data_IF_886673752109
#
_entry.id   IF_886673752109
#
_cell.length_a   1.000
_cell.length_b   1.000
_cell.length_c   1.000
_cell.angle_alpha   90.00
_cell.angle_beta   90.00
_cell.angle_gamma   90.00
#
_symmetry.space_group_name_H-M   'P 1'
#
loop_
_entity.id
_entity.type
_entity.pdbx_description
1 polymer ?
#
# COMPACT_ATOMS: atom_id res chain seq x y z
N UNK A 1 1.43 20.95 -5.41
CA UNK A 1 0.45 20.26 -4.92
C UNK A 1 1.36 18.81 -4.82
N UNK A 2 0.91 18.08 -3.32
CA UNK A 2 1.53 16.68 -3.08
C UNK A 2 0.64 15.92 -4.07
N UNK A 3 1.14 14.87 -4.66
CA UNK A 3 -0.26 13.58 -5.20
C UNK A 3 -0.15 12.78 -4.09
N UNK A 4 -1.56 12.93 -4.04
CA UNK A 4 -2.17 11.67 -3.12
C UNK A 4 -1.71 10.24 -3.73
N UNK A 5 -0.96 9.82 -2.26
CA UNK A 5 -0.56 8.08 -2.19
C UNK A 5 -1.47 7.38 -1.61
N UNK A 6 -2.44 7.77 -1.33
CA UNK A 6 -3.54 6.84 -0.66
C UNK A 6 -3.75 5.54 -1.62
N UNK A 7 -4.11 4.34 -0.58
CA UNK A 7 -4.27 3.34 -1.63
C UNK A 7 -5.60 3.06 -2.56
N UNK A 8 -6.65 3.94 -1.85
CA UNK A 8 -7.37 4.74 -3.13
C UNK A 8 -7.28 5.13 -4.01
N UNK A 9 -6.53 6.75 -4.41
CA UNK A 9 -5.40 6.98 -5.44
C UNK A 9 -4.97 6.12 -6.13
N UNK A 10 -4.18 5.56 -5.66
CA UNK A 10 -3.18 4.38 -6.33
C UNK A 10 -4.04 3.65 -7.15
N UNK A 11 -5.45 2.80 -6.79
CA UNK A 11 -6.40 2.32 -7.34
C UNK A 11 -7.23 3.23 -8.29
N UNK A 12 -7.02 4.15 -8.12
CA UNK A 12 -8.00 5.31 -9.30
C UNK A 12 -7.24 5.18 -10.65
N UNK A 13 -6.09 5.88 -10.08
CA UNK A 13 -5.06 5.70 -11.31
C UNK A 13 -5.12 4.47 -11.79
N UNK A 14 -5.17 3.86 -11.60
CA UNK A 14 -4.76 2.06 -11.97
C UNK A 14 -5.74 1.78 -12.70
N UNK A 15 -7.00 2.18 -12.15
CA UNK A 15 -8.21 2.53 -12.73
C UNK A 15 -8.53 2.79 -14.09
N UNK A 16 -8.13 4.06 -14.31
CA UNK A 16 -7.98 4.95 -15.44
C UNK A 16 -7.49 4.44 -16.48
N UNK A 17 -6.56 3.13 -16.07
CA UNK A 17 -5.40 3.03 -17.44
C UNK A 17 -6.46 1.83 -18.13
N UNK A 18 -7.23 1.27 -17.33
CA UNK A 18 -8.17 -0.26 -18.05
C UNK A 18 -9.17 0.54 -18.73
N UNK A 19 -9.57 -0.36 -19.73
CA UNK A 19 -11.22 -0.58 -20.33
C UNK A 19 -12.02 -0.68 -19.23
N UNK A 20 -13.53 0.05 -19.13
CA UNK A 20 -14.33 0.67 -18.23
C UNK A 20 -14.66 -0.80 -17.85
N UNK A 21 -15.50 -1.58 -18.11
CA UNK A 21 -15.60 -2.87 -17.79
C UNK A 21 -14.44 -4.00 -16.53
N UNK A 22 -13.21 -3.47 -17.08
CA UNK A 22 -12.05 -3.76 -15.96
C UNK A 22 -11.91 -3.20 -14.97
N UNK A 23 -11.54 -1.85 -15.30
CA UNK A 23 -11.82 -0.52 -14.58
C UNK A 23 -12.96 -0.74 -13.27
N UNK A 24 -14.46 -0.99 -13.44
CA UNK A 24 -15.28 -1.65 -12.84
C UNK A 24 -15.26 -2.60 -11.80
N UNK A 25 -14.58 -3.61 -12.04
CA UNK A 25 -14.32 -4.93 -11.02
C UNK A 25 -12.92 -4.37 -10.56
N UNK A 26 -12.28 -3.69 -10.97
CA UNK A 26 -11.19 -3.02 -10.07
C UNK A 26 -11.50 -2.11 -8.79
N UNK A 27 -12.17 -1.53 -9.25
CA UNK A 27 -13.17 -0.63 -8.36
C UNK A 27 -13.80 -1.48 -7.03
N UNK A 28 -14.66 -2.20 -7.43
CA UNK A 28 -15.81 -3.08 -7.04
C UNK A 28 -14.87 -4.08 -5.67
N UNK A 29 -14.22 -4.76 -6.56
CA UNK A 29 -12.89 -5.39 -5.73
C UNK A 29 -12.57 -4.30 -4.47
N UNK A 30 -11.76 -3.51 -4.70
CA UNK A 30 -11.34 -2.45 -3.64
C UNK A 30 -12.07 -2.10 -2.86
N UNK A 31 -13.73 -1.65 -2.93
CA UNK A 31 -14.41 -1.43 -2.01
C UNK A 31 -14.85 -2.21 -1.27
N UNK A 32 -15.14 -3.61 -1.76
CA UNK A 32 -15.44 -4.72 -0.70
C UNK A 32 -14.24 -4.81 0.06
N UNK A 33 -12.87 -4.39 -0.29
CA UNK A 33 -11.70 -4.78 0.95
C UNK A 33 -11.28 -3.17 1.89
N UNK A 34 -12.08 -2.24 1.68
CA UNK A 34 -12.35 -0.92 2.24
C UNK A 34 -11.87 -1.27 3.83
N UNK A 35 -13.00 -2.11 4.21
CA UNK A 35 -12.95 -2.46 5.45
C UNK A 35 -11.87 -3.16 6.40
N UNK A 36 -10.97 -3.71 5.72
CA UNK A 36 -9.82 -5.08 5.79
C UNK A 36 -8.54 -3.82 5.41
N UNK A 37 -8.54 -3.05 4.61
CA UNK A 37 -7.39 -1.88 4.51
C UNK A 37 -7.31 -1.19 5.50
N UNK A 38 -8.77 -0.27 5.52
CA UNK A 38 -8.40 0.44 7.05
C UNK A 38 -8.33 0.03 8.53
N UNK A 39 -8.91 -1.39 8.67
CA UNK A 39 -8.57 -1.82 9.78
C UNK A 39 -6.96 -2.07 10.03
N UNK A 40 -6.55 -2.76 8.95
CA UNK A 40 -5.01 -2.69 8.87
C UNK A 40 -4.00 -1.07 8.47
N UNK A 41 -4.60 -0.18 8.56
CA UNK A 41 -4.01 0.76 8.27
C UNK A 41 -3.93 1.65 9.79
N UNK A 42 -5.12 1.38 10.60
CA UNK A 42 -4.93 1.52 11.94
C UNK A 42 -4.74 1.22 12.96
N UNK A 43 -4.40 -0.42 12.46
CA UNK A 43 -3.53 -1.37 13.59
C UNK A 43 -2.11 -0.91 13.23
N UNK A 44 -1.66 -0.28 12.14
CA UNK A 44 -0.37 0.12 11.61
C UNK A 44 0.19 1.25 12.51
N UNK A 45 -0.77 2.04 12.27
CA UNK A 45 -0.93 3.49 13.33
C UNK A 45 -0.21 3.15 14.38
N UNK A 46 -1.69 2.64 15.43
CA UNK A 46 -1.64 1.97 16.75
C UNK A 46 -0.31 1.23 17.41
N UNK A 47 0.41 0.20 16.14
CA UNK A 47 1.31 -0.46 16.32
C UNK A 47 2.75 0.70 16.57
N UNK A 48 3.07 1.76 15.19
CA UNK A 48 3.69 2.55 15.65
C UNK A 48 3.96 3.74 16.57
N UNK A 49 2.97 4.01 17.40
CA UNK A 49 2.40 4.72 18.54
C UNK A 49 3.17 3.92 19.26
N UNK A 50 2.89 2.21 19.77
CA UNK A 50 3.32 1.31 21.04
C UNK A 50 4.86 1.53 20.92
N UNK A 51 5.17 1.39 19.78
CA UNK A 51 6.71 1.28 19.33
C UNK A 51 7.69 2.81 19.71
N UNK A 52 6.79 3.78 19.63
CA UNK A 52 7.29 5.06 19.99
C UNK A 52 7.43 4.90 21.60
N UNK A 53 6.22 4.62 22.09
CA UNK A 53 5.92 4.47 23.13
C UNK A 53 7.36 3.54 24.48
N UNK A 54 7.21 2.06 24.17
CA UNK A 54 8.20 1.30 24.33
C UNK A 54 9.53 1.52 24.03
N UNK A 55 10.28 2.13 23.34
CA UNK A 55 11.49 3.06 22.87
C UNK A 55 11.59 3.90 24.12
N UNK A 56 10.78 4.86 24.54
CA UNK A 56 10.74 5.84 25.11
C UNK A 56 10.56 5.58 26.86
N UNK A 57 10.35 4.03 26.87
CA UNK A 57 10.15 4.01 28.60
C UNK A 57 11.70 3.66 29.16
N UNK A 58 11.48 4.31 30.77
CA UNK A 58 12.41 3.73 31.42
C UNK A 58 11.45 3.39 32.60
N UNK A 59 12.33 2.01 33.18
CA UNK A 59 13.10 1.57 32.14
C UNK A 59 13.00 0.82 31.50
N UNK A 60 13.82 0.74 30.08
CA UNK A 60 13.47 0.42 29.18
C UNK A 60 12.61 -0.97 29.02
N UNK A 61 11.89 -1.51 28.31
CA UNK A 61 10.94 -2.99 28.53
C UNK A 61 11.22 -3.02 26.71
N UNK A 62 12.54 -4.18 26.54
CA UNK A 62 13.00 -4.88 25.51
C UNK A 62 11.55 -5.85 24.95
N UNK A 63 10.83 -6.24 25.77
CA UNK A 63 10.11 -7.23 25.29
C UNK A 63 8.92 -6.68 24.63
N UNK A 64 8.26 -5.43 25.05
CA UNK A 64 6.91 -4.35 25.14
C UNK A 64 7.78 -3.72 24.07
N UNK A 65 8.68 -3.48 23.51
CA UNK A 65 9.43 -2.85 22.13
C UNK A 65 9.23 -4.02 20.74
N UNK A 66 9.81 -5.48 21.17
CA UNK A 66 9.55 -5.94 20.18
C UNK A 66 8.44 -6.21 19.67
N UNK A 67 7.53 -6.81 20.65
CA UNK A 67 5.75 -7.12 20.77
C UNK A 67 5.23 -6.13 20.10
N UNK A 68 5.70 -4.34 19.84
CA UNK A 68 5.22 -3.69 18.84
C UNK A 68 5.78 -4.05 17.74
N UNK A 69 6.88 -3.98 17.11
CA UNK A 69 7.59 -3.94 16.38
C UNK A 69 7.14 -5.05 15.38
N UNK A 70 6.85 -6.36 16.00
CA UNK A 70 5.84 -7.55 15.12
C UNK A 70 4.52 -6.99 14.95
N UNK A 71 3.58 -6.22 15.55
CA UNK A 71 2.40 -6.20 15.36
C UNK A 71 2.26 -5.00 14.21
N UNK A 72 3.52 -4.03 14.36
CA UNK A 72 3.63 -3.44 13.24
C UNK A 72 3.97 -4.11 12.03
N UNK A 73 5.18 -4.97 11.81
CA UNK A 73 5.05 -5.93 10.60
C UNK A 73 4.02 -6.66 10.48
N UNK A 74 3.25 -6.85 11.45
CA UNK A 74 2.27 -8.16 11.10
C UNK A 74 0.63 -6.90 9.83
N UNK A 75 0.63 -6.07 10.85
CA UNK A 75 -0.46 -4.96 10.31
C UNK A 75 0.01 -4.75 8.46
N UNK A 76 1.37 -3.84 9.02
CA UNK A 76 1.70 -3.93 7.11
C UNK A 76 1.63 -4.97 6.40
N UNK A 77 2.18 -6.55 6.60
CA UNK A 77 1.81 -7.29 5.76
C UNK A 77 0.31 -7.93 5.39
N UNK A 78 -0.60 -7.29 6.86
CA UNK A 78 -1.98 -7.53 6.34
C UNK A 78 -2.35 -6.29 4.78
N UNK A 79 -2.00 -5.29 5.74
CA UNK A 79 -2.64 -3.92 4.04
C UNK A 79 -1.72 -4.60 2.89
N UNK A 80 -0.68 -4.43 3.12
CA UNK A 80 -0.44 -5.22 1.05
C UNK A 80 -0.68 -6.66 1.17
N UNK A 81 -1.12 -7.34 1.48
CA UNK A 81 -2.14 -8.88 1.32
C UNK A 81 -3.61 -7.89 0.95
N UNK A 82 -4.17 -7.62 1.33
CA UNK A 82 -5.22 -7.37 1.10
C UNK A 82 -5.47 -6.23 -0.35
N UNK A 83 -4.40 -5.07 -0.36
CA UNK A 83 -4.07 -4.94 -1.49
C UNK A 83 -3.81 -5.94 -2.57
N UNK A 84 -3.24 -6.40 -2.28
CA UNK A 84 -2.57 -7.75 -3.98
C UNK A 84 -4.04 -9.01 -3.82
N UNK A 85 -4.75 -8.98 -2.97
CA UNK A 85 -5.79 -9.86 -2.61
C UNK A 85 -6.69 -9.24 -3.97
N UNK A 86 -7.28 -7.64 -3.49
CA UNK A 86 -8.14 -6.86 -4.42
C UNK A 86 -7.54 -7.28 -5.99
N UNK A 87 -6.50 -6.83 -6.80
CA UNK A 87 -5.74 -6.86 -7.77
C UNK A 87 -6.12 -8.30 -7.97
N UNK A 88 -5.71 -9.70 -7.61
CA UNK A 88 -5.73 -10.67 -8.47
C UNK A 88 -7.14 -11.24 -8.52
N UNK A 89 -7.77 -10.46 -7.35
CA UNK A 89 -9.08 -10.47 -7.46
C UNK A 89 -10.28 -10.12 -8.72
N UNK A 90 -9.78 -8.86 -8.86
CA UNK A 90 -10.84 -8.19 -10.05
C UNK A 90 -10.00 -8.79 -11.16
N UNK A 91 -8.18 -9.30 -11.30
CA UNK A 91 -8.08 -9.35 -12.77
C UNK A 91 -8.43 -10.64 -12.85
N UNK A 92 -8.67 -11.90 -12.13
CA UNK A 92 -9.75 -13.12 -12.32
C UNK A 92 -10.86 -12.52 -13.10
N UNK A 93 -11.79 -11.24 -13.15
CA UNK A 93 -12.38 -11.08 -13.46
C UNK A 93 -12.50 -10.34 -15.09
N UNK A 94 -11.14 -9.89 -14.94
CA UNK A 94 -10.96 -8.78 -16.20
C UNK A 94 -10.78 -9.90 -17.53
N UNK A 95 -11.32 -8.71 -18.44
CA UNK A 95 -10.48 -9.22 -20.07
C UNK A 95 -9.21 -9.52 -19.40
N UNK A 96 -8.68 -10.00 -21.20
CA UNK A 96 -7.08 -10.34 -21.46
C UNK A 96 -6.59 -9.09 -21.79
N UNK A 97 -7.13 -7.99 -22.15
CA UNK A 97 -6.39 -6.99 -22.25
C UNK A 97 -6.40 -5.94 -21.17
N UNK A 98 -7.50 -5.99 -19.87
CA UNK A 98 -7.21 -5.47 -19.22
C UNK A 98 -5.91 -6.09 -18.39
N UNK A 99 -5.97 -7.49 -18.09
CA UNK A 99 -4.74 -8.00 -17.41
C UNK A 99 -3.68 -7.49 -17.99
N UNK A 100 -3.30 -7.43 -19.60
CA UNK A 100 -2.41 -7.18 -20.29
C UNK A 100 -1.59 -5.24 -19.65
N UNK A 101 -2.85 -4.57 -19.49
CA UNK A 101 -2.61 -2.99 -18.90
C UNK A 101 -1.76 -3.46 -17.80
N UNK A 102 -2.63 -4.35 -16.70
CA UNK A 102 -2.49 -4.51 -15.48
C UNK A 102 -0.52 -4.67 -15.32
N UNK A 103 -0.40 -5.64 -16.40
CA UNK A 103 1.07 -6.09 -16.40
C UNK A 103 1.90 -5.13 -16.40
N UNK A 104 1.93 -4.34 -17.49
CA UNK A 104 2.91 -3.29 -17.98
C UNK A 104 2.24 -2.05 -17.12
N UNK A 105 1.94 -2.14 -15.75
CA UNK A 105 1.96 -0.92 -15.32
C UNK A 105 2.47 -0.53 -14.55
N UNK A 106 3.28 0.84 -14.54
CA UNK A 106 4.34 1.18 -13.30
C UNK A 106 3.91 2.40 -12.65
N UNK A 107 3.90 2.14 -11.56
CA UNK A 107 3.14 3.05 -10.57
C UNK A 107 4.64 5.01 -10.83
N UNK A 108 3.59 5.64 -10.75
CA UNK A 108 4.17 7.32 -11.24
C UNK A 108 5.24 7.16 -9.68
N UNK A 109 5.37 6.98 -9.12
CA UNK A 109 6.54 7.35 -7.96
C UNK A 109 7.59 6.28 -7.55
N UNK A 110 7.78 5.23 -8.23
CA UNK A 110 9.23 4.61 -8.44
C UNK A 110 10.57 5.59 -9.54
N UNK A 111 9.94 6.38 -10.53
CA UNK A 111 11.06 7.11 -11.68
C UNK A 111 11.97 8.05 -11.06
N UNK A 112 11.48 8.27 -9.92
CA UNK A 112 11.91 9.69 -9.59
C UNK A 112 12.93 9.80 -8.19
N UNK A 113 13.02 8.33 -7.73
CA UNK A 113 13.96 7.80 -6.91
C UNK A 113 15.41 7.59 -6.70
N UNK A 114 15.38 7.02 -8.98
CA UNK A 114 16.74 6.64 -9.07
C UNK A 114 17.50 8.06 -9.73
N UNK A 115 16.89 9.23 -9.57
CA UNK A 115 17.40 10.04 -10.26
C UNK A 115 18.25 10.88 -9.19
N UNK A 116 19.68 10.47 -8.33
CA UNK A 116 20.33 11.04 -7.72
C UNK A 116 20.51 12.34 -8.56
N UNK A 117 20.66 13.65 -7.74
CA UNK A 117 21.64 14.30 -8.94
C UNK A 117 22.90 14.06 -8.23
N UNK A 118 23.30 13.95 -9.71
CA UNK A 118 25.10 13.80 -9.99
C UNK A 118 25.56 14.83 -9.39
N UNK A 119 26.78 14.63 -8.47
CA UNK A 119 27.23 16.14 -7.51
C UNK A 119 28.14 16.62 -8.72
N UNK A 120 27.77 17.86 -9.17
CA UNK A 120 28.43 19.16 -10.25
C UNK A 120 29.85 19.44 -9.16
N UNK A 121 30.88 18.72 -9.48
CA UNK A 121 32.13 19.14 -9.31
C UNK A 121 32.49 20.44 -10.11
N UNK A 122 32.43 21.43 -9.11
CA UNK A 122 33.46 22.93 -8.91
C UNK A 122 34.83 22.62 -8.32
#
# INVERSE_FOLDING_TARGET
>A
MALDRSPAARIDRLAAALPAADAQALRTRFQGALGVIDAAQTASRVAQDKVRAALAAEPFDSAAADTALTQLREARRALWRALHGVIIAAAGEMSAEGRARLASWVPPDEGERGASPQPQSR
#
